data_IF_870038894782
#
_entry.id   IF_870038894782
#
_cell.length_a   1.000
_cell.length_b   1.000
_cell.length_c   1.000
_cell.angle_alpha   90.00
_cell.angle_beta   90.00
_cell.angle_gamma   90.00
#
_symmetry.space_group_name_H-M   'P 1'
#
loop_
_entity.id
_entity.type
_entity.pdbx_description
1 polymer ?
#
# COMPACT_ATOMS: atom_id res chain seq x y z
N UNK A 1 -24.19 -5.62 -12.33
CA UNK A 1 -23.33 -6.17 -11.34
C UNK A 1 -22.66 -5.88 -10.55
N UNK A 2 -23.03 -5.20 -9.37
CA UNK A 2 -21.66 -4.28 -8.79
C UNK A 2 -20.60 -4.32 -8.26
N UNK A 3 -19.45 -4.24 -9.41
CA UNK A 3 -18.43 -4.82 -9.32
C UNK A 3 -18.00 -4.53 -7.82
N UNK A 4 -17.50 -5.45 -6.73
CA UNK A 4 -16.63 -4.69 -5.45
C UNK A 4 -15.99 -4.25 -5.69
N UNK A 5 -15.19 -3.14 -5.38
CA UNK A 5 -14.13 -2.76 -5.51
C UNK A 5 -12.97 -3.75 -4.39
N UNK A 6 -11.87 -4.69 -5.18
CA UNK A 6 -11.04 -5.38 -4.50
C UNK A 6 -9.86 -4.01 -3.70
N UNK A 7 -10.46 -3.85 -2.72
CA UNK A 7 -9.45 -2.99 -1.99
C UNK A 7 -8.29 -3.85 -1.72
N UNK A 8 -8.15 -4.71 -1.48
CA UNK A 8 -6.44 -5.22 -0.83
C UNK A 8 -6.04 -5.59 -2.39
N UNK A 9 -6.57 -5.77 -3.52
CA UNK A 9 -5.94 -5.28 -4.98
C UNK A 9 -5.25 -3.77 -5.21
N UNK A 10 -6.05 -2.95 -4.41
CA UNK A 10 -5.63 -1.30 -4.71
C UNK A 10 -4.51 -1.16 -3.74
N UNK A 11 -4.34 -1.33 -2.71
CA UNK A 11 -3.51 -1.57 -1.30
C UNK A 11 -2.45 -1.84 -1.84
N UNK A 12 -2.23 -3.00 -2.50
CA UNK A 12 -0.84 -3.66 -3.19
C UNK A 12 -0.25 -2.34 -4.75
N UNK A 13 -1.38 -1.56 -5.36
CA UNK A 13 -1.13 -1.06 -6.06
C UNK A 13 -0.43 0.43 -5.70
N UNK A 14 -0.51 0.95 -4.52
CA UNK A 14 0.36 2.33 -3.57
C UNK A 14 1.38 2.08 -3.87
N UNK A 15 1.97 1.33 -3.00
CA UNK A 15 3.97 1.22 -3.32
C UNK A 15 4.46 1.59 -4.90
N UNK A 16 4.09 0.51 -5.77
CA UNK A 16 4.37 1.19 -7.51
C UNK A 16 4.29 2.04 -7.64
N UNK A 17 3.02 2.66 -7.63
CA UNK A 17 2.40 3.76 -8.18
C UNK A 17 3.27 4.85 -6.98
N UNK A 18 3.59 4.99 -6.30
CA UNK A 18 4.47 5.93 -5.26
C UNK A 18 6.26 5.82 -6.05
N UNK A 19 6.43 5.19 -5.82
CA UNK A 19 7.39 4.61 -6.79
C UNK A 19 7.81 5.16 -8.25
N UNK A 20 6.88 5.14 -9.22
CA UNK A 20 6.84 5.41 -10.30
C UNK A 20 7.03 7.14 -10.32
N UNK A 21 5.98 7.39 -9.08
CA UNK A 21 6.03 8.79 -8.82
C UNK A 21 7.12 9.41 -8.72
N UNK A 22 7.71 8.94 -7.53
CA UNK A 22 9.12 9.74 -7.05
C UNK A 22 10.51 10.08 -8.03
N UNK A 23 10.64 8.65 -9.23
CA UNK A 23 11.46 8.04 -9.67
C UNK A 23 11.63 8.90 -10.78
N UNK A 24 9.99 9.24 -11.36
CA UNK A 24 10.12 10.83 -12.36
C UNK A 24 10.32 11.63 -11.77
N UNK A 25 9.85 12.01 -10.64
CA UNK A 25 10.46 13.68 -9.94
C UNK A 25 11.77 13.40 -9.61
N UNK A 26 12.58 12.30 -9.45
CA UNK A 26 13.88 12.22 -9.76
C UNK A 26 14.65 12.63 -10.85
N UNK A 27 14.30 11.41 -11.41
CA UNK A 27 14.41 12.06 -13.27
C UNK A 27 14.49 13.39 -13.73
N UNK A 28 13.18 13.87 -13.45
CA UNK A 28 13.04 15.49 -13.80
C UNK A 28 14.47 16.65 -12.78
N UNK A 29 14.35 16.03 -11.73
CA UNK A 29 15.37 16.79 -10.61
C UNK A 29 16.65 16.48 -11.10
N UNK A 30 16.96 15.70 -11.44
CA UNK A 30 18.43 15.18 -12.15
C UNK A 30 18.56 15.42 -13.57
N UNK A 31 17.94 15.64 -14.56
CA UNK A 31 18.03 15.78 -15.47
C UNK A 31 18.27 15.04 -16.46
N UNK A 32 17.76 13.64 -16.25
CA UNK A 32 18.29 11.99 -16.68
C UNK A 32 16.27 11.69 -17.10
N UNK A 33 16.41 12.44 -17.94
CA UNK A 33 14.79 12.26 -18.55
C UNK A 33 15.37 11.59 -20.17
N UNK A 34 16.23 11.83 -20.59
CA UNK A 34 16.75 11.62 -22.30
C UNK A 34 17.01 9.96 -21.99
N UNK A 35 16.05 9.67 -23.39
CA UNK A 35 15.40 7.81 -23.88
C UNK A 35 14.36 7.23 -22.75
N UNK A 36 14.17 8.21 -21.78
CA UNK A 36 12.83 7.37 -20.67
C UNK A 36 11.64 8.01 -21.47
N UNK A 37 11.48 8.39 -21.96
CA UNK A 37 9.84 9.11 -21.61
C UNK A 37 8.63 8.02 -22.55
N UNK A 38 9.19 7.41 -23.66
CA UNK A 38 8.35 6.94 -23.83
C UNK A 38 8.18 5.09 -22.64
N UNK A 39 8.90 4.89 -21.79
CA UNK A 39 9.05 3.92 -20.70
C UNK A 39 8.36 4.73 -19.79
N UNK A 40 8.46 5.82 -19.39
CA UNK A 40 7.31 6.55 -18.44
C UNK A 40 5.97 6.55 -18.71
N UNK A 41 5.73 6.53 -19.95
CA UNK A 41 4.42 6.51 -20.32
C UNK A 41 3.64 5.25 -20.40
N UNK A 42 4.62 4.58 -20.97
CA UNK A 42 4.51 2.82 -21.26
C UNK A 42 3.80 2.36 -19.38
N UNK A 43 4.87 2.74 -18.47
CA UNK A 43 5.03 2.19 -17.04
C UNK A 43 3.63 2.82 -16.36
N UNK A 44 3.59 4.07 -17.08
CA UNK A 44 1.65 4.50 -16.34
C UNK A 44 0.90 3.97 -17.24
N UNK A 45 1.05 3.96 -18.18
CA UNK A 45 -0.43 3.08 -19.39
C UNK A 45 -0.79 2.17 -18.10
N UNK A 46 0.29 1.21 -18.39
CA UNK A 46 0.16 -0.38 -17.24
C UNK A 46 -0.14 -0.40 -16.00
N UNK A 47 0.08 0.47 -14.83
CA UNK A 47 0.04 0.66 -13.40
C UNK A 47 -1.78 1.42 -13.96
N UNK A 48 -2.18 2.37 -14.54
CA UNK A 48 -3.46 2.34 -14.86
C UNK A 48 -4.48 1.44 -14.86
N UNK A 49 -3.62 0.92 -16.19
CA UNK A 49 -4.93 -0.54 -16.73
C UNK A 49 -5.01 -1.40 -15.12
N UNK A 50 -4.25 -1.62 -14.20
CA UNK A 50 -4.56 -2.30 -13.46
C UNK A 50 -4.58 -1.88 -12.23
N UNK A 51 -4.85 -0.65 -12.11
CA UNK A 51 -5.80 0.12 -11.44
C UNK A 51 -7.41 -0.14 -11.41
N UNK A 52 -7.42 0.51 -13.46
CA UNK A 52 -8.68 0.47 -13.60
C UNK A 52 -9.43 -1.25 -14.08
N UNK A 53 -8.76 -2.45 -13.70
CA UNK A 53 -8.93 -3.54 -13.55
C UNK A 53 -9.86 -3.71 -11.91
N UNK A 54 -9.69 -3.04 -10.58
CA UNK A 54 -10.05 -2.96 -9.82
C UNK A 54 -11.37 -1.65 -9.21
N UNK A 55 -11.30 -1.05 -9.58
CA UNK A 55 -12.05 0.99 -9.74
C UNK A 55 -12.66 0.59 -10.91
N UNK A 56 -13.83 1.21 -10.74
CA UNK A 56 -14.81 1.32 -11.91
C UNK A 56 -15.29 3.22 -11.43
N UNK A 57 -14.14 3.76 -11.20
CA UNK A 57 -14.58 5.21 -11.09
C UNK A 57 -13.78 6.19 -12.27
N UNK A 58 -15.10 6.95 -12.62
CA UNK A 58 -15.23 7.72 -13.71
C UNK A 58 -13.58 8.94 -13.39
N UNK A 59 -13.52 9.19 -12.57
CA UNK A 59 -11.86 10.27 -12.47
C UNK A 59 -10.65 9.21 -12.87
N UNK A 60 -10.46 7.63 -12.06
CA UNK A 60 -9.52 6.78 -12.76
C UNK A 60 -9.58 6.86 -14.29
N UNK A 61 -10.86 6.57 -14.62
CA UNK A 61 -10.74 6.61 -16.27
C UNK A 61 -10.59 7.32 -17.15
N UNK A 62 -10.69 9.07 -16.61
CA UNK A 62 -10.39 9.78 -17.25
C UNK A 62 -9.17 10.21 -17.15
N UNK A 63 -8.07 9.54 -16.19
CA UNK A 63 -6.59 9.92 -15.86
C UNK A 63 -5.74 9.14 -16.96
N UNK A 64 -6.07 9.12 -18.38
CA UNK A 64 -5.74 8.42 -19.52
C UNK A 64 -4.55 9.33 -20.01
N UNK A 65 -3.16 9.14 -20.13
CA UNK A 65 -2.52 10.07 -20.67
C UNK A 65 -2.57 10.29 -22.19
N UNK A 66 -3.17 11.63 -22.52
CA UNK A 66 -2.68 11.97 -23.58
C UNK A 66 -1.39 12.81 -24.34
N UNK A 67 -0.65 11.85 -25.01
CA UNK A 67 1.01 12.27 -25.41
C UNK A 67 0.67 12.69 -26.56
N UNK A 68 0.78 14.06 -26.80
CA UNK A 68 1.32 14.79 -28.26
C UNK A 68 2.40 13.47 -28.74
N UNK A 69 2.36 13.32 -30.29
CA UNK A 69 3.13 12.75 -31.04
C UNK A 69 4.34 13.64 -31.38
N UNK A 70 4.84 14.64 -31.12
CA UNK A 70 6.03 15.56 -31.34
C UNK A 70 6.57 15.62 -29.67
N UNK A 71 5.86 15.23 -28.76
CA UNK A 71 6.17 15.33 -27.22
C UNK A 71 7.90 14.91 -26.96
N UNK A 72 8.75 15.91 -26.20
CA UNK A 72 9.85 15.86 -26.37
C UNK A 72 9.46 14.51 -25.02
N UNK A 73 10.90 13.72 -24.48
CA UNK A 73 10.71 12.69 -23.38
C UNK A 73 10.74 13.87 -22.13
N UNK A 74 10.95 15.25 -21.77
CA UNK A 74 11.23 15.40 -20.61
C UNK A 74 9.61 15.91 -20.69
N UNK A 75 8.71 16.26 -21.42
CA UNK A 75 7.13 16.34 -21.52
C UNK A 75 6.57 15.29 -21.28
N UNK A 76 6.94 13.87 -21.85
CA UNK A 76 6.26 12.46 -21.66
C UNK A 76 6.69 12.15 -19.90
N UNK A 77 7.91 12.40 -19.83
CA UNK A 77 7.92 12.35 -17.95
C UNK A 77 7.33 13.04 -17.53
N UNK A 78 7.23 14.16 -17.60
CA UNK A 78 6.32 15.75 -17.00
C UNK A 78 4.82 14.94 -16.71
N UNK A 79 4.19 14.79 -18.05
CA UNK A 79 3.16 14.51 -18.14
C UNK A 79 2.83 13.03 -17.26
N UNK A 80 3.56 11.88 -17.24
CA UNK A 80 3.37 10.67 -16.85
C UNK A 80 3.78 10.82 -15.38
N UNK A 81 4.57 11.56 -14.19
CA UNK A 81 4.79 12.19 -13.29
C UNK A 81 3.55 13.14 -12.46
N UNK A 82 2.45 13.74 -14.10
CA UNK A 82 1.86 14.41 -13.30
C UNK A 82 0.37 13.56 -12.80
N UNK A 83 0.20 12.82 -13.63
CA UNK A 83 -0.73 11.49 -13.78
C UNK A 83 -0.18 10.70 -12.97
N UNK A 84 0.75 10.07 -12.90
CA UNK A 84 1.07 8.98 -11.87
C UNK A 84 0.56 9.71 -10.24
N UNK A 85 0.94 11.23 -9.80
CA UNK A 85 0.69 12.00 -9.22
C UNK A 85 -1.03 11.74 -8.68
N UNK A 86 -1.67 11.92 -9.45
CA UNK A 86 -2.78 12.27 -9.48
C UNK A 86 -3.78 10.62 -9.15
N UNK A 87 -3.00 9.16 -9.72
CA UNK A 87 -3.82 7.98 -9.25
C UNK A 87 -3.05 7.91 -7.97
N UNK A 88 -1.58 8.42 -7.76
CA UNK A 88 -1.30 7.68 -6.17
C UNK A 88 -2.34 8.57 -4.92
N UNK A 89 -3.10 10.39 -5.40
CA UNK A 89 -3.89 10.71 -4.65
C UNK A 89 -5.35 9.66 -4.59
N UNK A 90 -5.92 9.29 -5.82
CA UNK A 90 -6.70 8.96 -6.09
C UNK A 90 -6.54 7.20 -5.29
N UNK A 91 -5.96 6.73 -5.62
CA UNK A 91 -5.76 5.02 -4.45
C UNK A 91 -5.57 5.22 -3.08
N UNK A 92 -5.03 6.97 -2.55
CA UNK A 92 -4.63 6.66 -0.94
C UNK A 92 -6.57 7.23 -0.48
N UNK A 93 -7.33 7.93 -1.19
CA UNK A 93 -8.28 8.39 -1.42
C UNK A 93 -9.32 6.99 -0.91
N UNK A 94 -9.34 6.34 -1.87
CA UNK A 94 -10.14 5.12 -2.24
C UNK A 94 -9.70 3.99 -1.29
N UNK A 95 -8.71 4.14 -0.68
CA UNK A 95 -8.44 2.83 0.35
C UNK A 95 -7.99 3.56 1.70
N UNK A 96 -8.00 5.32 1.91
CA UNK A 96 -8.06 5.16 3.41
C UNK A 96 -6.47 5.67 4.18
N UNK A 97 -5.31 4.63 3.25
CA UNK A 97 -3.83 5.11 3.32
C UNK A 97 -3.33 5.85 3.09
N UNK A 98 -3.41 7.05 3.49
CA UNK A 98 -2.82 8.40 3.73
C UNK A 98 -1.05 8.18 3.69
N UNK A 99 -0.51 8.03 2.62
CA UNK A 99 1.03 8.25 2.69
C UNK A 99 1.39 9.82 4.03
N UNK A 100 1.69 9.13 4.77
CA UNK A 100 2.25 9.73 5.68
C UNK A 100 3.17 10.78 5.17
N UNK A 101 3.74 11.84 4.51
CA UNK A 101 4.24 12.74 3.76
C UNK A 101 5.75 12.14 4.41
N UNK A 102 7.09 12.56 3.34
CA UNK A 102 8.52 12.21 3.47
C UNK A 102 8.98 12.77 4.64
N UNK A 103 9.26 11.86 5.52
CA UNK A 103 9.25 11.79 6.79
C UNK A 103 9.62 10.95 8.20
N UNK A 104 9.54 9.68 7.51
CA UNK A 104 9.91 8.54 8.75
C UNK A 104 10.22 7.06 8.05
N UNK A 105 11.28 7.27 8.16
CA UNK A 105 12.34 5.72 7.98
C UNK A 105 11.67 4.38 8.31
N UNK A 106 10.68 3.76 7.42
CA UNK A 106 10.49 2.54 8.15
C UNK A 106 10.46 1.70 6.95
N UNK A 107 10.97 0.74 6.06
CA UNK A 107 10.18 -0.20 5.29
C UNK A 107 9.33 -1.14 6.18
N UNK A 108 7.80 -0.82 6.07
CA UNK A 108 7.15 -1.51 6.29
C UNK A 108 6.51 -2.42 5.64
N UNK A 109 7.56 -3.83 5.57
CA UNK A 109 6.92 -5.22 4.91
C UNK A 109 5.52 -5.41 5.54
N UNK A 110 4.22 -5.15 4.59
CA UNK A 110 3.19 -5.30 5.59
C UNK A 110 2.85 -6.61 5.14
N UNK A 111 3.07 -7.42 6.50
CA UNK A 111 2.19 -8.78 6.59
C UNK A 111 0.86 -8.96 7.60
N UNK A 112 0.64 -8.19 8.26
CA UNK A 112 -0.77 -7.89 8.94
C UNK A 112 -1.35 -6.69 9.04
N UNK A 113 -2.56 -6.85 9.18
CA UNK A 113 -3.63 -5.76 9.18
C UNK A 113 -3.08 -4.74 10.12
N UNK A 114 -2.77 -2.95 10.06
CA UNK A 114 -2.38 -2.16 10.41
C UNK A 114 -3.49 -1.11 11.22
N UNK A 115 -4.51 -1.35 12.00
CA UNK A 115 -5.09 -0.50 13.02
C UNK A 115 -4.78 0.66 13.55
N UNK A 116 -4.77 1.80 12.46
CA UNK A 116 -3.88 2.99 13.01
C UNK A 116 -5.58 3.51 13.76
N UNK A 117 -5.69 3.29 15.06
CA UNK A 117 -6.29 4.28 15.73
C UNK A 117 -5.50 4.62 17.01
N UNK A 118 -5.81 6.05 17.41
CA UNK A 118 -5.43 6.43 18.48
C UNK A 118 -5.65 6.18 19.46
N UNK A 119 -4.52 5.78 20.61
CA UNK A 119 -5.23 4.44 22.07
C UNK A 119 -5.69 5.56 22.62
N UNK A 120 -6.49 7.13 22.47
CA UNK A 120 -7.04 7.86 23.35
C UNK A 120 -8.65 7.38 23.51
N UNK A 121 -8.75 6.43 22.29
CA UNK A 121 -9.80 6.03 22.34
C UNK A 121 -10.79 4.77 22.73
N UNK A 122 -9.81 4.02 23.11
CA UNK A 122 -9.91 2.80 23.99
C UNK A 122 -9.99 2.68 25.02
N UNK A 123 -11.42 1.96 24.97
CA UNK A 123 -12.16 1.62 26.67
C UNK A 123 -11.13 0.56 27.43
N UNK A 124 -10.97 0.80 28.41
CA UNK A 124 -10.33 0.56 29.52
C UNK A 124 -10.30 -1.20 29.47
N UNK A 125 -11.38 -1.47 28.97
CA UNK A 125 -11.61 -2.56 29.12
C UNK A 125 -11.40 -3.57 28.36
N UNK A 126 -10.66 -3.01 26.48
CA UNK A 126 -10.24 -3.47 25.88
C UNK A 126 -8.92 -3.64 26.41
N UNK A 127 -8.10 -2.59 27.00
CA UNK A 127 -6.78 -2.74 26.70
C UNK A 127 -6.71 -3.70 28.22
N UNK A 128 -7.72 -4.39 29.56
CA UNK A 128 -7.42 -5.40 30.00
C UNK A 128 -7.29 -7.00 29.41
N UNK A 129 -8.17 -7.07 28.31
CA UNK A 129 -7.93 -8.11 27.60
C UNK A 129 -7.21 -8.18 26.54
N UNK A 130 -6.04 -7.02 26.14
CA UNK A 130 -5.31 -7.28 25.27
C UNK A 130 -3.55 -7.79 26.35
N UNK A 131 -4.16 -7.63 27.29
CA UNK A 131 -2.79 -7.41 28.58
C UNK A 131 -3.07 -9.09 29.03
N UNK A 132 -4.33 -9.50 28.85
CA UNK A 132 -4.70 -11.10 29.17
C UNK A 132 -4.04 -11.71 27.79
N UNK A 133 -3.82 -11.27 26.96
CA UNK A 133 -3.30 -12.33 25.87
C UNK A 133 -1.86 -12.45 26.23
N UNK A 134 -0.84 -11.04 26.31
CA UNK A 134 -0.03 -11.37 26.11
C UNK A 134 0.85 -11.55 27.88
N UNK A 135 0.02 -12.52 29.08
CA UNK A 135 0.48 -12.98 29.69
C UNK A 135 0.39 -14.76 29.86
N UNK A 136 0.59 -14.81 28.69
CA UNK A 136 0.55 -16.25 28.59
C UNK A 136 1.90 -16.88 27.91
N UNK A 137 2.98 -17.07 28.26
CA UNK A 137 4.09 -17.86 28.02
C UNK A 137 3.85 -19.09 27.96
N UNK A 138 3.79 -20.46 27.13
CA UNK A 138 4.13 -21.62 26.65
C UNK A 138 4.78 -22.21 28.15
N UNK A 139 3.95 -23.31 29.03
CA UNK A 139 4.47 -24.59 29.19
C UNK A 139 3.76 -25.88 29.08
N UNK A 140 3.24 -26.63 28.28
CA UNK A 140 2.38 -28.12 28.32
C UNK A 140 3.88 -29.13 28.02
N UNK A 141 3.38 -30.49 28.48
CA UNK A 141 4.32 -31.74 28.31
C UNK A 141 5.17 -31.55 29.60
N UNK A 142 4.83 -32.84 29.91
CA UNK A 142 4.23 -34.19 29.74
C UNK A 142 4.41 -35.01 31.00
N UNK A 143 3.18 -36.00 30.64
CA UNK A 143 3.16 -37.53 31.76
C UNK A 143 3.45 -37.55 32.50
N UNK A 144 2.39 -38.25 33.62
CA UNK A 144 2.03 -39.55 33.78
C UNK A 144 3.17 -40.03 34.51
N UNK A 145 2.44 -41.03 35.20
CA UNK A 145 2.44 -42.15 35.99
C UNK A 145 1.74 -42.06 37.51
N UNK A 146 0.44 -42.90 36.78
CA UNK A 146 -0.73 -43.35 37.77
C UNK A 146 0.73 -44.79 38.56
N UNK A 147 0.19 -44.41 40.24
CA UNK A 147 -0.68 -45.72 40.90
C UNK A 147 0.32 -47.18 41.18
N UNK A 148 0.60 -47.56 42.36
CA UNK A 148 -0.28 -48.35 43.47
C UNK A 148 0.71 -49.15 44.32
N UNK A 149 -0.32 -48.87 45.56
CA UNK A 149 -0.23 -49.25 46.65
C UNK A 149 0.78 -49.53 47.78
N UNK A 150 0.24 -49.21 48.87
CA UNK A 150 0.58 -50.08 50.34
C UNK A 150 1.59 -49.97 51.49
N UNK A 151 1.31 -49.57 52.55
CA UNK A 151 1.15 -49.75 53.65
C UNK A 151 2.32 -50.00 54.52
N UNK A 152 2.61 -49.10 55.26
CA UNK A 152 3.18 -49.58 56.82
C UNK A 152 3.25 -47.86 57.82
#
# INVERSE_FOLDING_TARGET
>A
MAETVDLNALIRLIPPARTLKNDLEASLHMELYTGIGDIAVKSYNNLHASVSRFIDDPYVKSLVLEVPEEASDKEKVLLARLASSQLVACLESQTGLVGHGEGSGGNSYYTAPVFNGSISDISNETLERIMGFVKKPTTEEKETEQEESAEA
#
